data_IF_968770236106
#
_entry.id   IF_968770236106
#
_cell.length_a   1.000
_cell.length_b   1.000
_cell.length_c   1.000
_cell.angle_alpha   90.00
_cell.angle_beta   90.00
_cell.angle_gamma   90.00
#
_symmetry.space_group_name_H-M   'P 1'
#
loop_
_entity.id
_entity.type
_entity.pdbx_description
1 polymer ?
#
# COMPACT_ATOMS: atom_id res chain seq x y z
N UNK A 1 12.35 -26.61 -0.19
CA UNK A 1 11.30 -27.76 -0.76
C UNK A 1 11.36 -27.27 -2.28
N UNK A 2 11.41 -28.55 -3.04
CA UNK A 2 11.41 -27.65 -4.86
C UNK A 2 9.95 -28.55 -5.14
N UNK A 3 9.35 -27.83 -5.78
CA UNK A 3 8.29 -28.54 -7.11
C UNK A 3 9.03 -28.78 -8.44
N UNK A 4 8.94 -29.93 -8.72
CA UNK A 4 9.18 -30.49 -10.26
C UNK A 4 8.87 -29.51 -11.70
N UNK A 5 9.32 -29.37 -12.26
CA UNK A 5 8.53 -28.35 -13.32
C UNK A 5 8.23 -28.82 -14.35
N UNK A 6 6.94 -29.85 -13.62
CA UNK A 6 5.97 -30.96 -14.51
C UNK A 6 4.52 -30.33 -13.89
N UNK A 7 3.46 -30.01 -14.97
CA UNK A 7 2.28 -29.65 -14.66
C UNK A 7 1.51 -30.08 -13.22
N UNK A 8 1.60 -31.59 -13.43
CA UNK A 8 1.14 -32.39 -12.01
C UNK A 8 1.30 -32.46 -10.97
N UNK A 9 2.60 -32.31 -10.89
CA UNK A 9 3.38 -31.50 -9.50
C UNK A 9 2.77 -30.39 -9.18
N UNK A 10 2.73 -29.29 -10.05
CA UNK A 10 2.41 -27.43 -9.36
C UNK A 10 0.79 -27.91 -8.68
N UNK A 11 0.16 -28.70 -9.70
CA UNK A 11 -1.37 -28.73 -9.91
C UNK A 11 -1.72 -29.43 -8.03
N UNK A 12 -0.73 -30.87 -7.82
CA UNK A 12 -0.92 -31.67 -6.59
C UNK A 12 -0.46 -30.40 -5.58
N UNK A 13 0.12 -30.03 -5.87
CA UNK A 13 1.21 -29.04 -4.54
C UNK A 13 0.06 -27.66 -4.11
N UNK A 14 -0.82 -26.96 -5.44
CA UNK A 14 -1.59 -26.23 -5.13
C UNK A 14 -2.69 -26.53 -4.55
N UNK A 15 -3.74 -27.74 -4.91
CA UNK A 15 -4.52 -28.68 -5.15
C UNK A 15 -5.15 -28.03 -3.47
N UNK A 16 -4.84 -28.72 -2.69
CA UNK A 16 -5.18 -28.10 -0.88
C UNK A 16 -4.11 -26.79 -0.55
N UNK A 17 -3.40 -26.51 -1.29
CA UNK A 17 -3.01 -24.97 -0.96
C UNK A 17 -3.52 -23.92 -0.53
N UNK A 18 -3.72 -23.67 1.47
CA UNK A 18 -4.51 -23.08 1.11
C UNK A 18 -4.69 -21.10 1.03
N UNK A 19 -5.46 -20.33 0.80
CA UNK A 19 -5.38 -19.26 0.08
C UNK A 19 -4.53 -18.15 0.62
N UNK A 20 -4.98 -18.40 1.83
CA UNK A 20 -4.06 -17.31 2.80
C UNK A 20 -2.01 -17.20 3.01
N UNK A 21 -1.86 -18.79 2.16
CA UNK A 21 -0.54 -18.95 1.98
C UNK A 21 0.02 -18.51 0.59
N UNK A 22 -0.74 -17.79 -0.20
CA UNK A 22 -0.97 -16.83 -1.52
C UNK A 22 -0.24 -15.62 -1.35
N UNK A 23 1.22 -15.28 -1.36
CA UNK A 23 1.11 -13.72 -1.69
C UNK A 23 0.14 -12.87 -2.15
N UNK A 24 0.14 -11.66 -1.87
CA UNK A 24 -1.40 -10.57 -1.74
C UNK A 24 -2.84 -11.22 -1.35
N UNK A 25 -2.90 -12.69 -0.78
CA UNK A 25 -4.20 -12.80 0.07
C UNK A 25 -3.77 -12.54 1.51
N UNK A 26 -4.53 -11.38 1.98
CA UNK A 26 -3.85 -10.96 2.99
C UNK A 26 -5.30 -10.83 4.26
N UNK A 27 -5.14 -11.01 5.34
CA UNK A 27 -6.43 -11.23 6.15
C UNK A 27 -8.15 -10.93 5.90
N UNK A 28 -8.22 -9.83 4.91
CA UNK A 28 -9.27 -9.38 4.48
C UNK A 28 -9.22 -9.66 3.23
N UNK A 29 -9.35 -10.00 2.16
CA UNK A 29 -9.34 -11.06 0.90
C UNK A 29 -9.50 -12.05 1.50
N UNK A 30 -8.55 -13.11 2.44
CA UNK A 30 -8.97 -14.29 2.73
C UNK A 30 -10.74 -14.20 3.68
N UNK A 31 -10.77 -13.30 4.24
CA UNK A 31 -12.16 -13.75 4.67
C UNK A 31 -13.47 -13.24 3.92
N UNK A 32 -12.84 -12.32 2.85
CA UNK A 32 -13.72 -12.12 1.73
C UNK A 32 -13.96 -13.83 1.02
N UNK A 33 -13.49 -13.91 0.74
CA UNK A 33 -13.17 -15.36 -0.38
C UNK A 33 -14.09 -16.51 0.62
N UNK A 34 -13.63 -16.78 1.54
CA UNK A 34 -13.88 -17.98 2.53
C UNK A 34 -15.35 -17.56 2.78
N UNK A 35 -16.12 -15.89 3.05
CA UNK A 35 -17.32 -15.74 2.53
C UNK A 35 -18.63 -16.47 1.50
N UNK A 36 -17.57 -16.90 0.78
CA UNK A 36 -18.06 -17.76 -0.51
C UNK A 36 -17.53 -18.83 -0.42
N UNK A 37 -16.91 -19.53 0.33
CA UNK A 37 -16.79 -20.97 0.72
C UNK A 37 -15.63 -21.31 -0.01
N UNK A 38 -14.65 -20.37 -0.10
CA UNK A 38 -13.42 -20.86 -0.90
C UNK A 38 -11.93 -20.49 0.58
N UNK A 39 -11.35 -21.60 0.60
CA UNK A 39 -10.38 -21.25 1.53
C UNK A 39 -9.07 -21.96 0.99
N UNK A 40 -9.21 -22.70 -0.04
CA UNK A 40 -7.88 -23.71 -1.01
C UNK A 40 -8.06 -23.24 -1.89
N UNK A 41 -6.78 -23.45 -3.11
CA UNK A 41 -7.02 -23.03 -4.61
C UNK A 41 -7.47 -23.43 -5.32
N UNK A 42 -8.01 -25.02 -5.21
CA UNK A 42 -9.07 -25.40 -6.32
C UNK A 42 -10.31 -24.73 -6.26
N UNK A 43 -10.62 -24.44 -4.63
CA UNK A 43 -11.95 -23.60 -5.09
C UNK A 43 -11.82 -22.66 -5.65
N UNK A 44 -10.62 -21.35 -5.63
CA UNK A 44 -10.75 -20.50 -7.09
C UNK A 44 -10.96 -20.51 -7.90
N UNK A 45 -10.38 -21.93 -7.94
CA UNK A 45 -10.44 -22.41 -10.15
C UNK A 45 -11.73 -22.32 -10.06
N UNK A 46 -12.87 -23.13 -9.08
CA UNK A 46 -14.33 -23.54 -9.17
C UNK A 46 -15.49 -22.86 -8.90
N UNK A 47 -15.02 -21.63 -8.39
CA UNK A 47 -15.49 -20.09 -8.65
C UNK A 47 -15.27 -19.31 -9.21
N UNK A 48 -14.26 -19.22 -10.20
CA UNK A 48 -14.01 -18.04 -10.98
C UNK A 48 -14.88 -17.61 -12.05
N UNK A 49 -16.10 -18.13 -12.10
CA UNK A 49 -17.03 -17.37 -12.79
C UNK A 49 -17.85 -16.32 -11.95
N UNK A 50 -17.85 -16.70 -10.45
CA UNK A 50 -18.46 -16.13 -9.74
C UNK A 50 -17.87 -14.92 -8.93
N UNK A 51 -16.04 -15.07 -9.11
CA UNK A 51 -15.18 -14.26 -8.76
C UNK A 51 -15.01 -13.25 -10.03
N UNK A 52 -15.64 -13.24 -11.15
CA UNK A 52 -15.72 -12.14 -12.24
C UNK A 52 -16.68 -11.80 -12.30
N UNK A 53 -17.41 -11.59 -11.48
CA UNK A 53 -18.96 -11.26 -11.30
C UNK A 53 -18.96 -9.94 -9.98
N UNK A 54 -17.88 -10.76 -9.25
CA UNK A 54 -18.01 -10.32 -7.98
C UNK A 54 -16.72 -8.90 -7.76
N UNK A 55 -15.62 -9.58 -8.23
CA UNK A 55 -14.53 -8.81 -8.45
C UNK A 55 -14.24 -8.10 -8.86
N UNK A 56 -12.83 -6.94 -9.08
CA UNK A 56 -12.41 -6.57 -10.08
C UNK A 56 -11.57 -7.32 -11.12
N UNK A 57 -11.50 -6.85 -12.34
CA UNK A 57 -11.12 -7.66 -13.48
C UNK A 57 -9.27 -7.77 -12.79
N UNK A 58 -8.50 -7.05 -12.45
CA UNK A 58 -7.31 -7.40 -11.58
C UNK A 58 -7.44 -8.16 -10.59
N UNK A 59 -8.32 -8.34 -9.85
CA UNK A 59 -8.44 -9.09 -8.29
C UNK A 59 -8.98 -10.60 -9.53
N UNK A 60 -9.74 -10.71 -10.69
CA UNK A 60 -10.23 -11.63 -11.12
C UNK A 60 -9.04 -12.62 -11.54
N UNK A 61 -8.41 -11.85 -12.73
CA UNK A 61 -7.22 -12.48 -13.28
C UNK A 61 -6.23 -12.71 -12.12
N UNK A 62 -5.88 -12.09 -11.44
CA UNK A 62 -4.76 -12.63 -10.42
C UNK A 62 -5.28 -13.90 -9.37
N UNK A 63 -6.51 -14.27 -9.39
CA UNK A 63 -7.30 -15.50 -8.57
C UNK A 63 -7.11 -16.53 -9.66
N UNK A 64 -7.14 -16.13 -10.74
CA UNK A 64 -7.35 -17.14 -12.04
C UNK A 64 -5.89 -17.46 -12.24
N UNK A 65 -4.86 -16.96 -12.42
CA UNK A 65 -3.27 -16.68 -12.05
C UNK A 65 -2.91 -17.84 -11.06
N UNK A 66 -3.45 -17.28 -9.95
CA UNK A 66 -3.06 -18.01 -8.77
C UNK A 66 -3.61 -19.70 -8.62
N UNK A 67 -4.82 -20.42 -8.89
CA UNK A 67 -5.62 -21.12 -9.21
C UNK A 67 -5.09 -21.98 -9.88
N UNK A 68 -4.12 -21.45 -11.13
CA UNK A 68 -3.69 -22.09 -12.50
C UNK A 68 -1.99 -22.59 -11.70
N UNK A 69 -2.02 -21.87 -10.42
CA UNK A 69 0.07 -21.61 -10.49
C UNK A 69 0.86 -21.26 -11.56
N UNK A 70 -0.24 -20.71 -11.99
CA UNK A 70 0.80 -19.47 -12.64
C UNK A 70 1.53 -17.99 -11.78
N UNK A 71 2.56 -17.83 -11.92
CA UNK A 71 3.34 -16.56 -11.52
C UNK A 71 4.46 -16.20 -12.61
N UNK A 72 4.98 -15.18 -12.25
CA UNK A 72 5.80 -14.48 -13.08
C UNK A 72 7.11 -15.52 -13.05
N UNK A 73 7.89 -15.90 -14.31
CA UNK A 73 8.88 -16.76 -14.67
C UNK A 73 9.97 -15.74 -15.09
N UNK A 74 9.92 -14.51 -14.92
CA UNK A 74 10.82 -13.37 -15.20
C UNK A 74 10.79 -12.87 -13.98
N UNK A 75 12.30 -12.37 -13.23
CA UNK A 75 12.69 -11.16 -12.78
C UNK A 75 13.17 -10.01 -12.87
N UNK A 76 12.27 -9.64 -13.15
CA UNK A 76 12.82 -8.03 -13.66
C UNK A 76 13.81 -7.30 -12.10
N UNK A 77 15.09 -6.55 -12.45
CA UNK A 77 15.76 -6.36 -11.96
C UNK A 77 15.56 -4.98 -11.53
N UNK A 78 15.31 -4.37 -12.64
CA UNK A 78 15.70 -2.42 -12.91
C UNK A 78 13.82 -2.18 -12.23
N UNK A 79 13.66 -1.84 -10.91
CA UNK A 79 12.89 -0.71 -10.22
C UNK A 79 12.83 0.46 -10.19
N UNK A 80 12.38 1.78 -10.02
CA UNK A 80 12.27 2.75 -9.84
C UNK A 80 11.17 2.64 -8.88
N UNK A 81 11.66 3.90 -7.89
CA UNK A 81 11.71 4.01 -6.57
C UNK A 81 10.46 4.71 -7.25
N UNK A 82 8.66 4.61 -6.86
CA UNK A 82 7.73 5.39 -7.22
C UNK A 82 6.91 6.74 -6.35
N UNK A 83 7.99 6.30 -4.64
CA UNK A 83 7.19 7.34 -3.53
C UNK A 83 8.67 6.97 -2.34
N UNK A 84 8.59 7.64 -1.32
CA UNK A 84 9.27 7.82 -0.49
C UNK A 84 8.51 8.64 0.46
N UNK A 85 8.94 8.41 1.77
CA UNK A 85 7.65 8.30 3.09
C UNK A 85 8.83 7.87 4.12
N UNK A 86 8.61 9.49 5.39
CA UNK A 86 8.56 9.27 6.76
C UNK A 86 7.69 9.12 7.66
N UNK A 87 7.19 8.27 8.63
CA UNK A 87 6.30 8.37 9.48
C UNK A 87 6.59 8.08 10.93
N UNK A 88 6.19 9.08 12.50
CA UNK A 88 6.70 8.43 13.51
C UNK A 88 5.44 8.68 14.28
N UNK A 89 4.97 7.59 15.18
CA UNK A 89 4.17 7.09 16.11
C UNK A 89 4.55 8.11 17.26
N UNK A 90 3.38 8.71 17.74
CA UNK A 90 3.92 9.90 19.07
C UNK A 90 2.81 9.58 20.09
N UNK A 91 2.89 10.15 21.61
CA UNK A 91 2.15 10.43 22.21
C UNK A 91 1.22 11.50 22.28
N UNK A 92 -0.33 11.68 22.00
CA UNK A 92 -0.90 12.97 22.05
C UNK A 92 0.00 14.04 22.24
N UNK A 93 -0.06 15.17 21.20
CA UNK A 93 0.71 16.60 20.90
C UNK A 93 -0.24 17.52 20.57
N UNK A 94 -0.20 18.49 21.33
CA UNK A 94 -0.65 19.94 20.83
C UNK A 94 -0.39 20.32 19.60
N UNK A 95 -1.53 21.35 19.02
CA UNK A 95 -1.35 21.61 17.87
C UNK A 95 0.51 22.58 17.44
N UNK A 96 0.91 23.15 18.27
CA UNK A 96 2.48 24.08 18.13
C UNK A 96 3.24 22.53 17.66
N UNK A 97 3.09 21.92 18.87
CA UNK A 97 4.04 20.05 18.63
C UNK A 97 3.76 19.64 17.12
N UNK A 98 2.28 19.98 16.64
CA UNK A 98 2.50 19.14 15.15
C UNK A 98 3.09 19.72 13.98
N UNK A 99 3.43 21.47 14.05
CA UNK A 99 3.93 21.96 13.35
C UNK A 99 5.68 21.62 13.22
N UNK A 100 5.97 21.81 14.70
CA UNK A 100 6.76 21.32 14.94
C UNK A 100 7.64 19.95 14.32
N UNK A 101 6.85 18.83 14.64
CA UNK A 101 7.10 17.24 13.96
C UNK A 101 6.93 17.26 12.36
N UNK A 102 5.97 17.65 12.11
CA UNK A 102 5.87 18.58 10.48
C UNK A 102 7.00 18.28 10.04
N UNK A 103 7.46 19.42 10.65
CA UNK A 103 8.90 19.61 9.60
C UNK A 103 10.29 19.11 10.22
N UNK A 104 10.34 18.56 11.19
CA UNK A 104 11.36 17.26 11.66
C UNK A 104 11.40 16.32 10.32
N UNK A 105 9.78 16.18 10.25
CA UNK A 105 9.60 14.54 9.05
C UNK A 105 9.86 15.03 8.12
N UNK A 106 9.72 16.52 7.51
CA UNK A 106 10.16 17.60 6.19
C UNK A 106 11.71 17.08 5.79
N UNK A 107 11.89 17.40 7.14
CA UNK A 107 13.79 17.27 7.02
C UNK A 107 14.28 15.85 7.11
N UNK A 108 13.88 15.16 7.88
CA UNK A 108 14.44 14.03 7.70
C UNK A 108 14.19 13.21 6.04
N UNK A 109 12.99 13.70 5.40
CA UNK A 109 12.28 12.85 4.01
C UNK A 109 13.29 14.22 3.08
N UNK A 110 13.52 15.28 3.83
CA UNK A 110 14.50 16.20 2.41
C UNK A 110 15.84 15.15 2.41
N UNK A 111 16.48 14.51 3.25
CA UNK A 111 17.55 14.17 2.85
C UNK A 111 17.61 12.79 2.83
N UNK A 112 16.25 12.15 3.25
CA UNK A 112 16.87 10.82 2.03
C UNK A 112 16.34 10.86 0.08
N UNK A 113 15.81 12.02 0.50
CA UNK A 113 15.37 12.57 -1.32
C UNK A 113 16.90 12.91 -1.35
N UNK A 114 17.68 13.53 -1.37
CA UNK A 114 18.62 14.31 -1.41
C UNK A 114 19.87 13.15 -1.52
N UNK A 115 19.75 12.07 -0.37
CA UNK A 115 21.10 10.71 -0.61
C UNK A 115 20.44 9.74 -1.91
N UNK A 116 19.10 9.61 -2.44
CA UNK A 116 18.90 9.00 -3.52
C UNK A 116 18.98 9.69 -5.05
N UNK A 117 19.17 10.92 -4.81
CA UNK A 117 19.35 12.25 -5.81
C UNK A 117 17.32 12.04 -6.57
N UNK A 118 16.91 12.36 -5.73
CA UNK A 118 15.65 12.19 -5.76
C UNK A 118 14.81 13.73 -5.91
N UNK A 119 13.59 13.99 -7.26
CA UNK A 119 12.80 15.03 -6.64
C UNK A 119 11.37 14.48 -6.66
N UNK A 120 10.69 15.14 -5.84
CA UNK A 120 8.64 14.71 -5.98
C UNK A 120 7.87 16.20 -6.54
N UNK A 121 7.18 15.54 -6.93
CA UNK A 121 5.98 16.74 -7.00
C UNK A 121 4.70 16.20 -6.48
N UNK A 122 5.12 15.42 -5.86
CA UNK A 122 3.37 14.82 -4.89
C UNK A 122 3.84 14.83 -3.64
N UNK A 123 3.57 15.57 -2.73
CA UNK A 123 3.50 15.44 -1.55
C UNK A 123 2.42 15.17 -0.75
N UNK A 124 2.42 14.09 0.19
CA UNK A 124 1.23 13.59 0.81
C UNK A 124 1.46 13.77 2.23
N UNK A 125 0.77 14.48 3.00
CA UNK A 125 0.72 14.50 4.46
C UNK A 125 -0.12 13.51 4.70
N UNK A 126 -0.26 12.35 6.22
CA UNK A 126 -0.68 11.50 6.40
C UNK A 126 -0.97 11.31 8.23
N UNK A 127 -2.01 11.80 8.58
CA UNK A 127 -2.17 12.41 9.98
C UNK A 127 -3.18 10.63 10.37
N UNK A 128 -2.87 10.75 11.64
CA UNK A 128 -3.74 8.89 12.57
C UNK A 128 -3.96 10.04 14.12
N UNK A 129 -5.35 10.17 14.07
CA UNK A 129 -5.74 10.33 15.47
C UNK A 129 -5.86 9.14 16.64
N UNK A 130 -5.93 9.39 18.04
CA UNK A 130 -5.69 8.68 19.04
C UNK A 130 -7.16 7.69 19.06
N UNK A 131 -8.08 7.98 18.51
CA UNK A 131 -8.99 6.38 17.82
C UNK A 131 -8.57 5.33 16.56
N UNK A 132 -7.23 6.11 15.98
CA UNK A 132 -6.39 5.02 15.09
C UNK A 132 -6.63 5.58 13.56
N UNK A 133 -7.75 6.57 13.62
CA UNK A 133 -8.64 6.70 12.46
C UNK A 133 -7.53 7.55 11.30
N UNK A 134 -7.02 7.18 10.32
CA UNK A 134 -6.21 7.81 9.52
C UNK A 134 -6.86 8.77 8.68
N UNK A 135 -6.10 9.41 8.11
CA UNK A 135 -6.62 10.57 6.82
C UNK A 135 -5.74 10.81 6.43
N UNK A 136 -5.52 10.99 5.04
CA UNK A 136 -4.31 11.24 4.27
C UNK A 136 -5.02 12.61 3.52
N UNK A 137 -3.81 13.56 2.80
CA UNK A 137 -4.01 14.88 1.91
C UNK A 137 -2.61 14.58 1.45
N UNK A 138 -3.10 15.19 -0.56
CA UNK A 138 -2.12 15.54 -0.79
C UNK A 138 -2.17 16.36 -1.29
N UNK A 139 -1.70 17.01 -2.43
CA UNK A 139 -0.91 18.28 -3.53
C UNK A 139 0.28 18.03 -4.01
N UNK A 140 -0.14 17.94 -5.37
CA UNK A 140 0.66 18.04 -6.53
C UNK A 140 1.10 19.30 -7.07
N UNK A 141 1.93 20.01 -6.80
CA UNK A 141 2.87 21.20 -7.39
C UNK A 141 3.43 20.86 -9.32
N UNK A 142 3.93 21.95 -9.48
CA UNK A 142 4.36 22.14 -11.15
C UNK A 142 5.56 22.04 -11.66
N UNK A 143 6.40 22.15 -10.20
CA UNK A 143 7.64 22.51 -9.91
C UNK A 143 8.16 21.11 -9.28
N UNK A 144 8.68 20.03 -9.08
CA UNK A 144 9.62 19.42 -8.67
C UNK A 144 10.70 19.82 -7.39
N UNK A 145 10.18 19.73 -6.09
CA UNK A 145 10.68 19.45 -4.61
C UNK A 145 11.28 18.73 -4.62
N UNK A 146 12.54 19.45 -3.58
CA UNK A 146 13.31 18.49 -2.57
C UNK A 146 13.93 19.07 -1.34
N UNK A 147 13.67 19.69 -1.24
CA UNK A 147 14.45 20.49 0.21
C UNK A 147 13.00 20.38 1.13
N UNK A 148 13.90 20.28 2.14
CA UNK A 148 13.30 20.60 3.45
C UNK A 148 12.28 21.96 3.68
N UNK A 149 13.03 23.08 2.97
CA UNK A 149 11.78 23.86 2.81
C UNK A 149 10.70 24.32 2.02
N UNK A 150 10.76 23.35 0.85
CA UNK A 150 9.85 23.30 -0.35
C UNK A 150 8.68 22.20 0.16
N UNK A 151 9.58 21.05 0.91
CA UNK A 151 8.31 20.02 1.00
C UNK A 151 7.58 20.63 2.43
N UNK A 152 8.23 21.26 3.17
CA UNK A 152 7.57 21.63 4.47
C UNK A 152 6.46 22.86 4.26
N UNK A 153 6.85 23.53 3.36
CA UNK A 153 5.76 24.72 2.74
C UNK A 153 4.61 24.08 2.39
N UNK A 154 4.38 23.23 1.44
CA UNK A 154 3.35 22.23 1.07
C UNK A 154 2.50 21.81 2.36
N UNK A 155 3.74 20.82 3.15
CA UNK A 155 2.76 20.22 3.90
C UNK A 155 2.17 20.71 5.00
N UNK A 156 2.43 22.31 5.51
CA UNK A 156 2.24 22.94 6.36
C UNK A 156 0.95 23.78 5.79
N UNK A 157 0.40 23.60 4.81
CA UNK A 157 -0.75 23.98 4.02
C UNK A 157 -1.75 23.01 4.31
N UNK A 158 -1.18 21.70 3.91
CA UNK A 158 -1.89 20.96 3.61
C UNK A 158 -2.66 20.58 5.82
N UNK A 159 -1.74 20.90 6.38
CA UNK A 159 -1.79 20.57 7.59
C UNK A 159 -2.65 21.20 8.60
N UNK A 160 -2.49 23.34 8.30
CA UNK A 160 -3.48 24.11 8.33
C UNK A 160 -4.64 23.57 8.15
N UNK A 161 -5.48 23.36 6.90
CA UNK A 161 -6.31 23.13 6.13
C UNK A 161 -7.02 21.80 7.00
N UNK A 162 -6.42 20.98 7.60
CA UNK A 162 -7.09 19.63 8.52
C UNK A 162 -7.60 20.18 9.48
N UNK A 163 -6.22 21.23 10.52
CA UNK A 163 -6.36 21.30 11.61
C UNK A 163 -7.68 23.10 11.78
N UNK A 164 -8.23 23.40 10.75
CA UNK A 164 -9.36 24.35 10.36
C UNK A 164 -10.72 23.60 10.49
N UNK A 165 -10.75 22.46 9.85
CA UNK A 165 -11.75 21.41 9.73
C UNK A 165 -11.95 20.87 11.02
N UNK A 166 -11.03 20.70 11.98
CA UNK A 166 -11.31 20.32 13.09
C UNK A 166 -11.32 20.58 14.62
N UNK A 167 -11.12 22.19 13.93
CA UNK A 167 -11.78 23.13 14.89
C UNK A 167 -13.35 23.51 14.79
N UNK A 168 -14.32 23.42 15.44
CA UNK A 168 -15.41 24.17 15.98
C UNK A 168 -15.04 25.76 16.04
N UNK A 169 -15.89 26.51 15.08
CA UNK A 169 -16.06 27.75 15.75
C UNK A 169 -16.96 28.06 17.24
#
# INVERSE_FOLDING_TARGET
>A
YRIPPERDAVMDFIKNLAIRKVPGIGKVTEKMLKALEIEVCTELYQQRALISLLFSETSCHNFLEISLGLGSTHLERDWERKSMSTERTFNEISAPEQYKLCQELCSDLAQDLKKEGLKARTITLKLKNVNFEVKTRANTVLSAVSTEDEIFAIAKDLLKSEMEIVAPE
#
